data_IF_995491102002
#
_entry.id   IF_995491102002
#
_cell.length_a   1.000
_cell.length_b   1.000
_cell.length_c   1.000
_cell.angle_alpha   90.00
_cell.angle_beta   90.00
_cell.angle_gamma   90.00
#
_symmetry.space_group_name_H-M   'P 1'
#
loop_
_entity.id
_entity.type
_entity.pdbx_description
1 polymer ?
#
# COMPACT_ATOMS: atom_id res chain seq x y z
N UNK A 1 -8.98 8.39 -7.96
CA UNK A 1 -7.88 8.32 -6.43
C UNK A 1 -9.87 8.31 -5.86
N UNK A 2 -10.21 7.64 -4.74
CA UNK A 2 -10.88 7.37 -4.28
C UNK A 2 -10.94 7.62 -2.75
N UNK A 3 -11.92 7.63 -1.81
CA UNK A 3 -12.45 8.18 -0.47
C UNK A 3 -11.85 6.88 -0.13
N UNK A 4 -11.20 6.55 1.35
CA UNK A 4 -11.28 5.74 2.22
C UNK A 4 -12.42 4.92 2.22
N UNK A 5 -13.36 5.64 2.74
CA UNK A 5 -14.68 4.62 2.77
C UNK A 5 -15.74 4.58 1.65
N UNK A 6 -15.47 4.91 0.87
CA UNK A 6 -15.54 4.64 -0.27
C UNK A 6 -14.58 3.29 -0.84
N UNK A 7 -13.53 3.81 -0.61
CA UNK A 7 -12.51 2.19 -1.29
C UNK A 7 -13.06 0.84 -0.24
N UNK A 8 -12.95 0.94 0.92
CA UNK A 8 -13.36 0.00 1.67
C UNK A 8 -14.61 -0.36 1.15
N UNK A 9 -15.86 0.01 0.74
CA UNK A 9 -17.03 -0.33 0.42
C UNK A 9 -16.83 -0.93 -1.24
N UNK A 10 -15.99 -0.83 -1.80
CA UNK A 10 -16.09 -1.41 -2.81
C UNK A 10 -14.85 -2.66 -2.96
N UNK A 11 -14.37 -2.82 -2.02
CA UNK A 11 -13.43 -4.12 -1.55
C UNK A 11 -14.21 -4.99 -0.85
N UNK A 12 -15.50 -4.85 -0.32
CA UNK A 12 -15.80 -5.67 0.68
C UNK A 12 -15.97 -7.30 0.19
N UNK A 13 -15.83 -7.65 -0.79
CA UNK A 13 -15.95 -8.91 -1.12
C UNK A 13 -14.64 -9.66 -1.15
N UNK A 14 -14.38 -10.95 -1.07
CA UNK A 14 -13.05 -11.71 -0.98
C UNK A 14 -12.46 -11.30 -1.93
N UNK A 15 -11.57 -10.94 -2.02
CA UNK A 15 -10.56 -10.23 -3.30
C UNK A 15 -9.25 -9.36 -2.91
N UNK A 16 -8.32 -9.71 -2.96
CA UNK A 16 -6.57 -9.61 -2.84
C UNK A 16 -6.59 -7.55 -3.15
N UNK A 17 -5.86 -7.31 -2.57
CA UNK A 17 -5.01 -6.13 -2.32
C UNK A 17 -3.31 -6.02 -2.82
N UNK A 18 -3.30 -4.76 -3.59
CA UNK A 18 -2.15 -4.96 -3.55
C UNK A 18 -0.95 -3.41 -2.79
N UNK A 19 -0.14 -3.36 -1.72
CA UNK A 19 0.21 -2.48 -1.47
C UNK A 19 1.68 -1.81 -2.12
N UNK A 20 1.47 -0.59 -2.32
CA UNK A 20 2.61 0.11 -3.22
C UNK A 20 3.61 0.95 -2.38
N UNK A 21 4.83 0.52 -1.97
CA UNK A 21 5.70 1.94 -1.75
C UNK A 21 6.16 2.59 -3.32
N UNK A 22 5.73 3.74 -2.79
CA UNK A 22 6.18 4.78 -4.21
C UNK A 22 7.50 5.57 -4.27
N UNK A 23 8.70 5.15 -3.56
CA UNK A 23 9.81 5.40 -2.89
C UNK A 23 10.86 5.14 -4.69
N UNK A 24 11.76 6.50 -4.82
CA UNK A 24 12.71 6.51 -5.44
C UNK A 24 12.64 5.67 -6.64
N UNK A 25 13.94 5.18 -6.92
CA UNK A 25 14.53 4.01 -7.98
C UNK A 25 13.57 3.11 -7.89
N UNK A 26 12.97 2.13 -7.21
CA UNK A 26 12.85 1.13 -7.30
C UNK A 26 11.20 1.08 -6.22
N UNK A 27 10.25 0.90 -6.76
CA UNK A 27 8.96 0.71 -6.29
C UNK A 27 8.43 -1.01 -5.58
N UNK A 28 8.52 -1.08 -4.03
CA UNK A 28 8.21 -2.19 -3.67
C UNK A 28 6.84 -2.93 -4.03
N UNK A 29 6.22 -3.92 -3.84
CA UNK A 29 4.96 -3.82 -4.43
C UNK A 29 4.77 -5.23 -3.01
N UNK A 30 3.27 -5.21 -2.48
CA UNK A 30 3.08 -6.41 -1.63
C UNK A 30 1.77 -6.82 -1.85
N UNK A 31 1.41 -7.85 -1.40
CA UNK A 31 -0.15 -8.56 -1.85
C UNK A 31 -0.86 -9.19 -0.55
N UNK A 32 -2.11 -8.95 -0.44
CA UNK A 32 -2.61 -9.35 0.81
C UNK A 32 -3.13 -11.04 0.29
N UNK A 33 -3.66 -11.62 1.25
CA UNK A 33 -4.68 -12.66 0.88
C UNK A 33 -5.94 -12.06 0.68
N UNK A 34 -7.05 -12.89 0.49
CA UNK A 34 -8.17 -13.22 -0.58
C UNK A 34 -9.09 -12.24 1.14
N UNK A 35 -8.62 -12.56 2.20
CA UNK A 35 -9.16 -12.21 3.85
C UNK A 35 -9.21 -11.19 3.90
N UNK A 36 -8.19 -10.30 3.21
CA UNK A 36 -7.25 -9.35 3.63
C UNK A 36 -7.12 -9.05 5.12
N UNK A 37 -6.65 -10.20 5.66
CA UNK A 37 -5.76 -9.89 6.88
C UNK A 37 -4.57 -9.98 7.28
N UNK A 38 -3.37 -10.73 6.03
CA UNK A 38 -2.13 -10.78 6.27
C UNK A 38 -1.49 -10.13 4.64
N UNK A 39 -0.57 -9.27 4.70
CA UNK A 39 0.49 -8.63 3.38
C UNK A 39 1.53 -9.25 3.73
N UNK A 40 1.98 -9.85 2.56
CA UNK A 40 3.20 -10.65 1.90
C UNK A 40 3.97 -9.57 1.31
N UNK A 41 5.32 -9.73 1.44
CA UNK A 41 6.55 -9.34 0.20
C UNK A 41 6.00 -9.79 -1.27
N UNK A 42 5.82 -8.92 -2.05
CA UNK A 42 5.25 -9.79 -3.70
C UNK A 42 6.73 -9.47 -4.60
N UNK A 43 7.20 -8.54 -5.01
CA UNK A 43 7.90 -7.70 -6.36
C UNK A 43 8.38 -6.87 -5.42
N UNK A 44 9.62 -6.03 -6.34
CA UNK A 44 10.17 -4.83 -7.01
C UNK A 44 10.67 -4.66 -7.84
N UNK A 45 9.84 -3.50 -8.49
CA UNK A 45 9.65 -2.85 -9.82
C UNK A 45 10.70 -2.00 -9.94
N UNK A 46 11.76 -2.18 -10.92
CA UNK A 46 12.51 -0.77 -11.17
C UNK A 46 11.87 0.08 -12.37
N UNK A 47 11.86 1.43 -11.35
CA UNK A 47 11.30 2.52 -12.30
C UNK A 47 12.42 2.94 -13.08
N UNK A 48 12.59 2.45 -14.95
CA UNK A 48 12.77 3.27 -15.75
C UNK A 48 11.97 3.62 -16.61
N UNK A 49 10.70 3.02 -17.12
CA UNK A 49 9.82 4.05 -17.99
C UNK A 49 8.49 3.50 -17.52
N UNK A 50 7.72 4.54 -17.35
CA UNK A 50 6.33 4.46 -16.54
C UNK A 50 5.60 3.62 -17.22
N UNK A 51 5.62 3.42 -18.76
CA UNK A 51 5.16 2.42 -19.90
C UNK A 51 5.20 0.86 -19.26
N UNK A 52 6.69 0.78 -19.01
CA UNK A 52 7.04 -0.72 -18.17
C UNK A 52 6.27 -0.86 -17.08
N UNK A 53 6.58 0.35 -15.84
CA UNK A 53 6.34 -0.07 -14.77
C UNK A 53 4.43 -0.27 -14.96
N UNK A 54 4.06 0.05 -15.73
CA UNK A 54 2.23 -0.06 -15.58
C UNK A 54 2.00 -1.25 -16.00
N UNK A 55 3.01 -1.55 -17.37
CA UNK A 55 2.48 -3.03 -17.55
C UNK A 55 2.79 -4.41 -16.38
N UNK A 56 3.78 -3.97 -15.46
CA UNK A 56 4.12 -4.92 -14.76
C UNK A 56 3.39 -4.81 -13.81
N UNK A 57 2.50 -3.88 -13.19
CA UNK A 57 1.62 -3.59 -12.45
C UNK A 57 0.20 -4.20 -12.92
N UNK A 58 -0.02 -4.14 -14.58
CA UNK A 58 -1.51 -4.71 -15.11
C UNK A 58 -1.13 -6.17 -15.02
N UNK A 59 -0.18 -6.80 -15.35
CA UNK A 59 -0.03 -8.44 -15.05
C UNK A 59 -0.26 -8.93 -13.97
N UNK A 60 0.92 -7.87 -12.45
CA UNK A 60 0.12 -8.58 -11.00
C UNK A 60 -1.47 -8.18 -10.96
N UNK A 61 -2.10 -6.91 -11.21
CA UNK A 61 -3.55 -7.21 -11.27
C UNK A 61 -4.41 -8.53 -11.89
N UNK A 62 -4.01 -8.84 -12.94
CA UNK A 62 -4.47 -9.97 -13.48
C UNK A 62 -4.59 -10.95 -13.14
N UNK A 63 -3.41 -11.42 -12.62
CA UNK A 63 -2.87 -12.79 -12.58
C UNK A 63 -2.69 -13.09 -10.93
N UNK A 64 -3.46 -11.91 -10.10
CA UNK A 64 -3.40 -12.16 -8.96
C UNK A 64 -5.11 -11.99 -8.49
N UNK A 65 -5.58 -11.60 -9.76
CA UNK A 65 -7.35 -11.02 -9.60
C UNK A 65 -7.40 -9.61 -8.18
N UNK A 66 -6.78 -8.37 -8.44
CA UNK A 66 -6.41 -7.85 -7.61
C UNK A 66 -7.95 -6.66 -7.89
N UNK A 67 -8.15 -6.44 -6.68
CA UNK A 67 -9.23 -5.64 -6.63
C UNK A 67 -9.04 -4.56 -6.26
N UNK A 68 -7.98 -3.90 -5.27
CA UNK A 68 -7.80 -2.38 -4.76
C UNK A 68 -6.52 -2.55 -5.12
N UNK A 69 -5.68 -1.16 -5.00
CA UNK A 69 -4.60 -0.73 -4.93
C UNK A 69 -4.03 0.18 -4.05
N UNK A 70 -3.51 -0.03 -3.10
CA UNK A 70 -2.96 1.34 -1.72
C UNK A 70 -1.53 1.60 -1.98
N UNK A 71 -1.94 2.77 -1.99
CA UNK A 71 0.03 3.89 -2.21
C UNK A 71 0.09 4.33 -1.12
N UNK A 72 1.17 3.82 -0.64
CA UNK A 72 1.44 4.82 0.89
C UNK A 72 1.84 6.07 0.28
N UNK A 73 1.33 7.12 1.49
CA UNK A 73 1.42 8.24 1.14
C UNK A 73 2.19 8.90 2.86
N UNK A 74 3.39 9.49 2.34
CA UNK A 74 4.32 9.74 3.46
C UNK A 74 4.26 11.06 3.85
N UNK A 75 3.67 11.33 4.79
CA UNK A 75 2.94 12.60 5.19
C UNK A 75 4.34 12.66 6.75
N UNK A 76 4.63 13.87 6.70
CA UNK A 76 5.41 14.32 7.86
C UNK A 76 4.36 14.31 9.03
N UNK A 77 4.81 14.14 9.95
CA UNK A 77 4.29 13.53 11.46
C UNK A 77 3.06 15.04 11.68
N UNK A 78 3.78 16.21 11.67
CA UNK A 78 2.90 17.55 12.05
C UNK A 78 1.57 17.71 10.37
N UNK A 79 1.27 16.66 9.81
CA UNK A 79 0.35 16.73 8.93
C UNK A 79 0.65 17.36 7.86
N UNK A 80 2.07 17.72 7.52
CA UNK A 80 2.29 18.50 6.01
C UNK A 80 2.92 17.51 5.11
N UNK A 81 2.81 18.02 4.01
CA UNK A 81 3.07 16.86 2.70
C UNK A 81 4.50 16.89 2.52
N UNK A 82 5.14 15.75 2.62
CA UNK A 82 6.67 15.29 2.31
C UNK A 82 7.18 15.45 1.21
N UNK A 83 8.31 15.55 0.78
CA UNK A 83 8.61 15.13 -0.82
C UNK A 83 8.09 14.15 -1.48
N UNK A 84 8.44 13.31 -1.23
CA UNK A 84 7.58 11.88 -1.17
C UNK A 84 6.34 11.94 -1.35
N UNK A 85 5.35 12.49 -1.07
CA UNK A 85 4.32 12.36 -1.28
C UNK A 85 3.50 12.61 -2.19
N UNK A 86 4.24 14.36 -2.86
CA UNK A 86 3.87 14.40 -4.44
C UNK A 86 4.08 13.28 -5.30
N UNK A 87 5.24 12.68 -5.49
CA UNK A 87 5.29 11.34 -6.18
C UNK A 87 4.33 10.32 -5.82
N UNK A 88 3.78 9.99 -4.53
CA UNK A 88 2.96 9.31 -4.10
C UNK A 88 1.61 9.82 -5.34
N UNK A 89 1.14 10.81 -4.79
CA UNK A 89 0.16 11.63 -5.44
C UNK A 89 0.21 11.56 -6.92
N UNK A 90 0.93 11.52 -7.47
CA UNK A 90 1.55 11.65 -9.16
C UNK A 90 1.16 10.06 -9.56
N UNK A 91 2.01 9.28 -8.64
CA UNK A 91 1.65 7.97 -9.10
C UNK A 91 0.27 7.10 -9.34
N UNK A 92 -0.20 8.00 -8.37
CA UNK A 92 -1.96 7.49 -8.04
C UNK A 92 -3.21 7.97 -9.08
N UNK A 93 -2.70 9.05 -9.47
CA UNK A 93 -2.93 9.83 -10.37
C UNK A 93 -3.11 9.16 -12.05
N UNK A 94 -1.99 8.94 -12.31
CA UNK A 94 -1.34 8.08 -13.13
C UNK A 94 -1.88 6.77 -13.59
N UNK A 95 -1.74 6.05 -12.49
CA UNK A 95 -2.02 4.56 -12.19
C UNK A 95 -3.76 4.94 -12.42
N UNK A 96 -4.75 5.67 -12.34
CA UNK A 96 -5.93 5.57 -12.01
C UNK A 96 -6.31 6.27 -13.64
N UNK A 97 -5.63 6.38 -14.26
CA UNK A 97 -5.58 6.73 -15.79
C UNK A 97 -5.76 5.15 -16.67
N UNK A 98 -4.82 4.60 -16.49
CA UNK A 98 -4.33 3.30 -16.65
C UNK A 98 -5.01 2.21 -16.31
N UNK A 99 -4.96 2.20 -14.81
CA UNK A 99 -5.90 0.93 -14.68
C UNK A 99 -7.66 1.31 -13.81
N UNK A 100 -8.30 0.35 -14.06
CA UNK A 100 -9.71 0.27 -13.87
C UNK A 100 -10.12 -0.16 -12.17
N UNK A 101 -9.11 -0.61 -11.42
CA UNK A 101 -9.39 -1.26 -10.08
C UNK A 101 -9.16 0.09 -9.45
N UNK A 102 -9.65 0.04 -8.15
CA UNK A 102 -9.87 1.12 -6.99
C UNK A 102 -8.59 1.52 -6.06
N UNK A 103 -8.45 2.71 -6.17
CA UNK A 103 -7.07 3.19 -5.80
C UNK A 103 -6.73 4.30 -4.76
N UNK A 104 -6.43 3.76 -3.61
CA UNK A 104 -6.44 4.97 -2.51
C UNK A 104 -4.83 5.45 -2.04
N UNK A 105 -4.87 6.29 -1.69
CA UNK A 105 -3.62 7.18 -1.24
C UNK A 105 -3.86 6.37 0.28
N UNK A 106 -2.97 6.15 1.05
CA UNK A 106 -3.12 5.29 2.63
C UNK A 106 -1.69 6.70 3.37
N UNK A 107 -2.34 6.95 4.38
CA UNK A 107 -1.93 7.88 5.17
C UNK A 107 -0.92 7.06 6.34
N UNK A 108 0.52 6.60 6.29
CA UNK A 108 1.01 5.77 6.95
C UNK A 108 0.85 6.12 8.44
N UNK A 109 0.69 7.58 8.93
CA UNK A 109 0.51 7.99 10.49
C UNK A 109 -0.48 7.21 10.66
N UNK A 110 -1.38 6.68 10.31
CA UNK A 110 -2.44 5.95 10.54
C UNK A 110 -2.58 4.35 10.91
N UNK A 111 -0.71 4.26 10.91
CA UNK A 111 -0.45 2.58 11.42
C UNK A 111 -0.18 2.81 12.34
N UNK A 112 -0.25 2.09 13.45
CA UNK A 112 0.48 1.48 14.30
C UNK A 112 1.84 1.19 14.40
N UNK A 113 2.05 -0.29 12.82
CA UNK A 113 3.27 -0.45 12.59
C UNK A 113 4.08 0.77 12.43
N UNK A 114 3.87 1.96 11.84
CA UNK A 114 4.46 2.96 11.35
C UNK A 114 5.67 3.60 12.14
N UNK A 115 5.14 3.56 13.79
CA UNK A 115 5.98 4.41 14.49
C UNK A 115 7.11 3.21 14.76
N UNK A 116 6.58 1.91 14.93
CA UNK A 116 7.96 0.85 14.96
C UNK A 116 9.36 0.89 13.96
N UNK A 117 8.55 1.05 12.76
CA UNK A 117 9.60 0.70 11.70
C UNK A 117 10.73 1.86 12.34
N UNK A 118 10.41 3.10 12.78
CA UNK A 118 11.22 3.76 12.86
C UNK A 118 12.47 3.32 13.75
N UNK A 119 12.03 2.34 14.63
CA UNK A 119 13.17 1.96 15.64
C UNK A 119 13.65 0.85 15.00
N UNK A 120 13.33 0.23 14.15
CA UNK A 120 13.93 -0.68 13.60
C UNK A 120 15.04 -0.98 13.06
N UNK A 121 16.00 -1.49 13.17
CA UNK A 121 16.81 -1.86 12.36
C UNK A 121 17.55 -1.11 12.33
N UNK A 122 18.40 -1.54 12.18
CA UNK A 122 19.14 -0.89 13.03
C UNK A 122 20.26 -1.96 12.80
N UNK A 123 20.56 -1.93 12.04
CA UNK A 123 22.16 -2.32 11.54
C UNK A 123 22.88 -2.94 10.84
N UNK A 124 23.16 -3.11 10.56
CA UNK A 124 23.83 -4.47 9.37
C UNK A 124 23.71 -4.44 7.95
N UNK A 125 24.15 -4.62 7.12
CA UNK A 125 24.59 -4.63 5.70
C UNK A 125 23.59 -4.06 5.04
N UNK A 126 24.20 -2.76 4.52
CA UNK A 126 23.39 -2.13 3.70
C UNK A 126 22.77 -2.07 2.35
N UNK A 127 23.65 -3.02 1.56
CA UNK A 127 22.88 -3.51 0.41
C UNK A 127 22.00 -4.61 0.26
N UNK A 128 22.06 -5.68 0.75
CA UNK A 128 20.92 -6.83 1.18
C UNK A 128 19.77 -6.21 2.17
N UNK A 129 20.15 -5.10 2.88
CA UNK A 129 18.45 -4.26 3.15
C UNK A 129 18.01 -3.54 2.62
N UNK A 130 18.83 -2.69 1.62
CA UNK A 130 17.62 -1.76 0.95
C UNK A 130 17.01 -2.83 -0.11
N UNK A 131 17.40 -3.74 -0.27
CA UNK A 131 16.44 -4.65 -1.63
C UNK A 131 15.30 -4.70 -0.71
N UNK A 132 15.65 -5.55 0.57
CA UNK A 132 14.23 -5.98 1.67
C UNK A 132 13.86 -5.00 2.06
N UNK A 133 13.87 -3.47 2.29
CA UNK A 133 13.27 -2.74 2.63
C UNK A 133 12.13 -2.27 1.55
N UNK A 134 12.43 -2.12 0.63
CA UNK A 134 11.47 -2.08 -0.72
C UNK A 134 10.25 -3.04 -0.38
N UNK A 135 10.54 -3.94 -0.20
CA UNK A 135 9.60 -4.77 -0.13
C UNK A 135 8.71 -4.59 0.89
N UNK A 136 9.88 -4.65 2.15
CA UNK A 136 8.66 -4.42 3.74
C UNK A 136 8.66 -3.00 3.49
N UNK A 137 8.83 -2.34 3.03
CA UNK A 137 8.14 -0.52 3.28
C UNK A 137 6.22 -1.13 2.91
N UNK A 138 6.37 -1.90 1.07
CA UNK A 138 5.26 -2.17 0.79
C UNK A 138 4.64 -2.72 1.83
N UNK A 139 5.17 -3.90 1.99
CA UNK A 139 4.16 -5.22 3.47
C UNK A 139 3.87 -3.64 4.20
N UNK A 140 4.68 -3.31 5.46
CA UNK A 140 4.03 -2.49 5.95
C UNK A 140 2.86 -1.17 5.57
N UNK A 141 2.88 -1.00 4.62
CA UNK A 141 1.80 0.12 4.30
C UNK A 141 0.38 -0.77 3.97
N UNK A 142 0.45 -1.85 3.70
CA UNK A 142 -0.80 -2.72 3.28
C UNK A 142 -1.00 -3.34 4.61
N UNK A 143 0.06 -3.75 5.49
CA UNK A 143 -0.63 -4.34 6.44
C UNK A 143 -1.31 -3.56 7.51
N UNK A 144 -0.55 -2.02 7.70
CA UNK A 144 -0.93 -0.94 8.49
C UNK A 144 -2.97 -0.61 8.16
N UNK A 145 -2.68 -0.45 6.47
CA UNK A 145 -4.24 -0.62 6.16
C UNK A 145 -5.33 -1.76 6.30
N UNK A 146 -5.12 -2.93 6.20
CA UNK A 146 -5.45 -4.21 6.74
C UNK A 146 -5.97 -4.36 7.93
N UNK A 147 -4.83 -3.46 8.62
CA UNK A 147 -5.05 -3.43 10.27
C UNK A 147 -6.24 -2.40 10.91
N UNK A 148 -5.98 -1.39 9.83
CA UNK A 148 -7.14 -0.29 10.35
C UNK A 148 -8.64 -0.52 9.99
N UNK A 149 -8.61 -1.34 8.15
CA UNK A 149 -9.97 -2.29 8.03
C UNK A 149 -10.22 -3.40 8.99
N UNK A 150 -9.74 -3.93 9.77
CA UNK A 150 -9.71 -4.85 10.89
C UNK A 150 -10.55 -4.21 12.01
N UNK A 151 -9.82 -3.34 12.60
CA UNK A 151 -10.09 -2.38 13.34
C UNK A 151 -11.96 -2.10 13.47
N UNK A 152 -11.93 -1.53 12.18
CA UNK A 152 -12.45 -0.63 11.53
C UNK A 152 -14.73 -1.38 11.31
N UNK A 153 -13.84 -2.86 10.76
CA UNK A 153 -15.22 -3.98 11.14
C UNK A 153 -15.40 -4.34 12.50
N UNK A 154 -14.36 -4.82 13.23
CA UNK A 154 -14.75 -4.90 14.45
C UNK A 154 -15.45 -4.17 15.29
N UNK A 155 -15.05 -2.68 15.15
CA UNK A 155 -16.12 -1.54 15.69
C UNK A 155 -17.21 -1.61 14.94
N UNK A 156 -17.33 -1.88 14.25
CA UNK A 156 -19.22 -1.82 13.26
C UNK A 156 -19.81 -2.89 13.97
N UNK A 157 -19.05 -4.26 13.64
CA UNK A 157 -20.00 -5.45 14.51
C UNK A 157 -20.15 -5.11 15.55
N UNK A 158 -19.70 -4.33 16.15
CA UNK A 158 -19.87 -4.04 18.12
C UNK A 158 -21.03 -3.42 18.02
N UNK A 159 -20.87 -2.08 17.57
CA UNK A 159 -22.22 -1.21 17.26
C UNK A 159 -22.99 -2.30 17.08
N UNK A 160 -23.52 -2.38 15.86
CA UNK A 160 -24.83 -3.45 15.32
C UNK A 160 -24.90 -4.86 16.52
N UNK A 161 -24.14 -4.81 16.94
CA UNK A 161 -24.50 -5.65 18.66
C UNK A 161 -25.03 -5.21 19.17
N UNK A 162 -25.33 -3.52 19.50
CA UNK A 162 -25.87 -3.16 20.39
C UNK A 162 -27.37 -2.94 19.92
#
# INVERSE_FOLDING_TARGET
MLDIDVFIEKIKKKSRLIGIDPGGKRIGVAISDENKIVATPFSTIVKNKYSVFIKDIKKIVEENHIKGIVIGNPINMDGSPSQSSQSAKDLAINLSKDITENIILWDERLSSQGAFNLSGDLGSNTSKKVKKLDENSAQFILQGFLDYLSKKNTWSDTVKGL
#
